data_IF_967753786482
#
_entry.id   IF_967753786482
#
_cell.length_a   1.000
_cell.length_b   1.000
_cell.length_c   1.000
_cell.angle_alpha   90.00
_cell.angle_beta   90.00
_cell.angle_gamma   90.00
#
_symmetry.space_group_name_H-M   'P 1'
#
loop_
_entity.id
_entity.type
_entity.pdbx_description
1 polymer ?
#
# COMPACT_ATOMS: atom_id res chain seq x y z
N UNK A 1 -30.43 1.87 39.76
CA UNK A 1 -28.90 1.96 40.21
C UNK A 1 -27.89 2.11 39.08
N UNK A 2 -27.78 3.35 38.61
CA UNK A 2 -27.21 3.36 38.03
C UNK A 2 -25.62 3.13 37.74
N UNK A 3 -25.23 2.53 36.44
CA UNK A 3 -24.19 1.45 36.53
C UNK A 3 -23.49 2.69 35.62
N UNK A 4 -21.95 2.68 36.50
CA UNK A 4 -21.02 3.69 36.12
C UNK A 4 -20.27 2.87 34.47
N UNK A 5 -20.13 3.56 33.84
CA UNK A 5 -19.28 3.49 32.40
C UNK A 5 -18.11 3.72 33.10
N UNK A 6 -16.73 2.55 33.03
CA UNK A 6 -15.81 2.97 33.21
C UNK A 6 -15.07 3.65 31.98
N UNK A 7 -14.62 4.58 32.31
CA UNK A 7 -13.83 5.22 31.26
C UNK A 7 -12.19 5.28 31.45
N UNK A 8 -11.38 4.39 30.72
CA UNK A 8 -9.54 4.38 30.46
C UNK A 8 -9.32 5.34 30.07
N UNK A 9 -9.07 6.67 31.09
CA UNK A 9 -8.77 7.85 30.45
C UNK A 9 -6.82 7.30 30.48
N UNK A 10 -6.04 7.60 29.24
CA UNK A 10 -4.60 7.67 29.77
C UNK A 10 -3.91 8.99 29.23
N UNK A 11 -3.90 10.01 29.96
CA UNK A 11 -3.02 11.06 30.49
C UNK A 11 -1.52 10.88 30.11
N UNK A 12 -0.85 10.98 28.52
CA UNK A 12 -0.38 10.95 28.25
C UNK A 12 0.88 12.33 28.59
N UNK A 13 1.46 12.23 29.62
CA UNK A 13 2.26 13.72 30.24
C UNK A 13 3.79 13.65 29.15
N UNK A 14 4.13 14.17 28.16
CA UNK A 14 5.41 14.45 27.99
C UNK A 14 5.95 15.40 28.66
N UNK A 15 7.16 15.05 29.39
CA UNK A 15 8.27 15.90 30.42
C UNK A 15 9.53 15.46 30.00
N UNK A 16 10.31 16.55 29.61
CA UNK A 16 11.71 16.33 29.14
C UNK A 16 12.18 17.29 30.57
N UNK A 17 12.73 16.24 31.12
CA UNK A 17 14.36 16.43 31.99
C UNK A 17 15.28 16.19 31.93
N UNK A 18 16.38 17.19 31.23
CA UNK A 18 17.70 17.10 31.52
C UNK A 18 18.68 16.12 32.73
N UNK A 19 19.44 14.77 32.70
CA UNK A 19 20.75 15.36 33.03
C UNK A 19 21.82 13.64 32.92
N UNK A 20 22.75 14.81 32.41
CA UNK A 20 24.06 14.49 32.47
C UNK A 20 24.73 13.87 33.35
N UNK A 21 25.63 12.74 33.28
CA UNK A 21 26.86 12.24 33.86
C UNK A 21 26.90 12.09 35.05
N UNK A 22 27.35 10.42 35.29
CA UNK A 22 28.76 10.20 35.29
C UNK A 22 28.55 8.40 35.60
N UNK A 23 29.51 7.53 34.85
CA UNK A 23 31.01 7.13 35.25
C UNK A 23 30.96 6.05 35.65
N UNK A 24 31.08 5.13 34.96
CA UNK A 24 32.01 4.01 35.16
C UNK A 24 32.00 2.86 36.28
N UNK A 25 31.85 1.47 36.27
CA UNK A 25 33.30 0.63 36.12
C UNK A 25 33.01 -0.62 36.01
N UNK A 26 32.90 -1.43 34.75
CA UNK A 26 33.58 -3.19 34.64
C UNK A 26 33.01 -3.78 35.17
N UNK A 27 32.43 -5.10 33.39
CA UNK A 27 33.31 -6.17 33.66
C UNK A 27 32.93 -7.37 35.06
N UNK A 28 31.84 -8.70 34.61
CA UNK A 28 32.61 -10.18 34.34
C UNK A 28 31.61 -10.86 32.90
N UNK A 29 32.60 -11.23 32.29
CA UNK A 29 31.98 -12.46 31.75
C UNK A 29 31.56 -13.57 32.13
N UNK A 30 30.59 -14.22 31.78
CA UNK A 30 30.51 -15.67 32.31
C UNK A 30 29.88 -16.84 30.95
N UNK A 31 30.74 -17.21 30.64
CA UNK A 31 30.83 -18.27 28.96
C UNK A 31 29.58 -19.29 30.30
N UNK A 32 28.73 -19.61 29.17
CA UNK A 32 27.71 -20.70 29.23
C UNK A 32 27.24 -21.30 28.15
N UNK A 33 28.70 -22.75 27.76
CA UNK A 33 28.58 -23.51 26.66
C UNK A 33 26.83 -24.45 27.25
N UNK A 34 26.43 -24.88 26.51
CA UNK A 34 24.94 -25.73 26.67
C UNK A 34 25.08 -26.69 25.36
N UNK A 35 25.65 -27.45 25.71
CA UNK A 35 25.84 -29.13 24.89
C UNK A 35 23.90 -29.40 24.02
N UNK A 36 23.35 -29.76 23.13
CA UNK A 36 22.78 -30.56 22.69
C UNK A 36 23.47 -31.73 21.87
N UNK A 37 22.70 -32.64 22.33
CA UNK A 37 22.73 -34.27 22.06
C UNK A 37 22.38 -34.25 20.41
N UNK A 38 23.01 -35.11 19.77
CA UNK A 38 22.99 -35.79 18.70
C UNK A 38 22.04 -37.44 19.00
N UNK A 39 20.98 -37.48 17.82
CA UNK A 39 20.44 -38.24 17.83
C UNK A 39 20.45 -38.08 16.37
N UNK A 40 20.96 -39.68 15.92
CA UNK A 40 21.24 -39.70 14.27
C UNK A 40 20.16 -40.70 13.98
N UNK A 41 19.44 -40.85 13.08
CA UNK A 41 18.74 -41.79 12.48
C UNK A 41 18.89 -41.69 11.02
N UNK A 42 19.69 -43.09 10.59
CA UNK A 42 20.23 -43.14 8.79
C UNK A 42 19.16 -43.69 8.71
N UNK A 43 18.71 -43.03 7.20
CA UNK A 43 18.24 -43.78 5.77
C UNK A 43 18.72 -44.31 4.30
N UNK A 44 19.12 -45.07 4.15
CA UNK A 44 19.98 -45.65 2.94
C UNK A 44 20.01 -45.25 1.56
N UNK A 45 20.27 -44.99 0.41
CA UNK A 45 20.13 -44.70 -0.85
C UNK A 45 21.04 -45.99 -1.22
N UNK A 46 20.00 -46.47 -2.53
CA UNK A 46 20.69 -47.54 -3.18
C UNK A 46 20.41 -46.65 -4.81
N UNK A 47 22.24 -46.52 -5.36
CA UNK A 47 22.61 -46.05 -7.00
C UNK A 47 21.70 -46.60 -7.73
N UNK A 48 21.44 -45.68 -8.95
CA UNK A 48 21.92 -46.74 -10.85
C UNK A 48 21.92 -45.22 -11.36
N UNK A 49 22.77 -45.77 -11.89
CA UNK A 49 23.55 -45.75 -13.27
C UNK A 49 22.97 -44.52 -14.31
N UNK A 50 23.89 -44.42 -15.02
CA UNK A 50 24.47 -43.15 -16.44
C UNK A 50 23.76 -43.75 -17.45
N UNK A 51 23.20 -42.82 -18.62
CA UNK A 51 23.11 -42.83 -20.17
C UNK A 51 22.75 -43.96 -21.20
N UNK A 52 22.20 -43.12 -22.35
CA UNK A 52 22.66 -41.87 -23.07
C UNK A 52 21.54 -41.56 -24.36
N UNK A 53 21.33 -40.48 -24.43
CA UNK A 53 20.67 -39.52 -26.26
C UNK A 53 20.12 -40.72 -27.21
N UNK A 54 19.66 -40.58 -28.02
CA UNK A 54 19.03 -40.94 -29.40
C UNK A 54 18.44 -39.48 -29.56
N UNK A 55 18.72 -38.75 -31.21
CA UNK A 55 18.14 -37.62 -32.24
C UNK A 55 16.77 -38.88 -33.03
N UNK A 56 15.98 -38.22 -33.97
CA UNK A 56 16.78 -38.08 -34.85
C UNK A 56 15.72 -36.65 -36.02
N UNK A 57 15.97 -36.88 -37.19
CA UNK A 57 16.81 -35.86 -37.97
C UNK A 57 16.14 -35.01 -39.29
N UNK A 58 16.43 -33.84 -39.77
CA UNK A 58 16.52 -32.98 -40.49
C UNK A 58 15.76 -33.72 -41.85
N UNK A 59 15.43 -32.82 -43.33
CA UNK A 59 15.68 -31.73 -43.61
C UNK A 59 15.43 -31.47 -44.88
N UNK A 60 15.43 -30.12 -45.33
CA UNK A 60 15.01 -29.69 -46.70
C UNK A 60 14.03 -29.51 -47.55
N UNK A 61 13.39 -28.37 -48.16
CA UNK A 61 14.55 -27.06 -48.95
C UNK A 61 13.56 -26.14 -49.54
N UNK A 62 13.83 -25.03 -50.10
CA UNK A 62 13.75 -23.96 -50.79
C UNK A 62 13.09 -24.33 -52.51
N UNK A 63 12.27 -22.84 -52.43
CA UNK A 63 13.07 -21.84 -53.09
C UNK A 63 11.67 -21.01 -53.87
N UNK A 64 12.25 -19.72 -53.94
CA UNK A 64 11.49 -18.34 -54.64
C UNK A 64 10.41 -18.37 -55.34
N UNK A 65 9.85 -17.13 -54.78
CA UNK A 65 9.82 -15.82 -56.18
C UNK A 65 8.30 -15.46 -56.95
N UNK A 66 7.97 -14.33 -56.56
CA UNK A 66 7.63 -13.46 -58.03
C UNK A 66 6.48 -12.78 -57.48
N UNK A 67 6.32 -11.83 -57.59
CA UNK A 67 5.08 -10.55 -57.32
C UNK A 67 4.29 -10.34 -59.00
N UNK A 68 3.86 -10.30 -59.31
CA UNK A 68 3.38 -8.84 -59.84
C UNK A 68 2.30 -7.81 -59.39
N UNK A 69 2.08 -6.93 -60.03
CA UNK A 69 1.16 -5.43 -59.15
C UNK A 69 -0.28 -5.47 -60.10
N UNK A 70 -1.09 -4.82 -58.99
CA UNK A 70 -2.26 -4.24 -59.21
C UNK A 70 -3.15 -4.11 -60.53
N UNK A 71 -4.13 -4.19 -60.08
CA UNK A 71 -5.54 -3.73 -60.94
C UNK A 71 -6.88 -2.47 -59.63
N UNK A 72 -7.03 -1.95 -60.15
CA UNK A 72 -8.27 -1.07 -59.49
C UNK A 72 -9.36 -1.46 -59.49
N UNK A 73 -10.34 -0.91 -58.94
CA UNK A 73 -11.56 -0.11 -58.79
C UNK A 73 -12.10 0.11 -57.27
N UNK A 74 -12.74 1.12 -57.39
CA UNK A 74 -13.09 2.21 -56.78
C UNK A 74 -14.73 1.58 -56.11
N UNK A 75 -14.97 2.25 -54.42
CA UNK A 75 -15.82 1.97 -53.70
C UNK A 75 -15.87 3.12 -52.68
N UNK A 76 -17.19 3.93 -52.97
CA UNK A 76 -17.08 4.89 -52.30
C UNK A 76 -17.71 4.89 -50.97
N UNK A 77 -16.97 5.92 -50.40
CA UNK A 77 -17.67 6.10 -48.75
C UNK A 77 -18.84 6.91 -48.68
N UNK A 78 -19.47 6.64 -48.05
CA UNK A 78 -20.99 7.62 -47.13
C UNK A 78 -20.16 8.42 -46.03
N UNK A 79 -20.80 9.88 -45.62
CA UNK A 79 -20.12 11.15 -45.28
C UNK A 79 -20.58 10.52 -43.65
N UNK A 80 -19.29 11.15 -42.88
CA UNK A 80 -18.95 11.29 -41.48
C UNK A 80 -19.85 12.52 -41.12
N UNK A 81 -20.82 11.66 -40.01
CA UNK A 81 -21.54 13.30 -39.10
C UNK A 81 -21.19 13.04 -37.87
N UNK A 82 -19.98 14.04 -38.13
CA UNK A 82 -19.47 14.89 -36.93
C UNK A 82 -20.27 15.47 -36.16
N UNK A 83 -20.44 15.21 -34.81
CA UNK A 83 -21.26 16.07 -33.49
C UNK A 83 -20.21 15.29 -32.66
N UNK A 84 -18.82 16.23 -32.05
CA UNK A 84 -18.29 15.87 -31.29
C UNK A 84 -18.89 16.32 -29.79
N UNK A 85 -18.37 15.20 -28.97
CA UNK A 85 -17.61 15.75 -27.67
C UNK A 85 -16.25 14.65 -27.73
N UNK A 86 -14.71 15.39 -27.77
CA UNK A 86 -14.21 14.85 -27.95
C UNK A 86 -13.12 14.21 -27.13
N UNK A 87 -13.23 12.94 -26.86
CA UNK A 87 -12.09 12.08 -26.35
C UNK A 87 -11.97 10.86 -27.06
N UNK A 88 -11.17 10.15 -27.69
CA UNK A 88 -10.91 8.90 -28.02
C UNK A 88 -10.93 8.36 -27.10
N UNK A 89 -10.62 6.71 -26.88
CA UNK A 89 -11.09 5.89 -25.81
C UNK A 89 -9.19 5.67 -25.56
N UNK A 90 -9.67 6.76 -23.75
CA UNK A 90 -8.38 6.00 -23.49
C UNK A 90 -7.88 4.80 -23.27
N UNK A 91 -6.50 4.68 -23.30
CA UNK A 91 -6.04 3.02 -23.31
C UNK A 91 -4.11 2.99 -23.31
N UNK A 92 -4.11 2.85 -21.96
CA UNK A 92 -2.85 2.88 -22.39
C UNK A 92 -1.69 1.82 -22.28
N UNK A 93 -2.61 0.39 -22.98
CA UNK A 93 -1.46 -0.61 -23.43
C UNK A 93 -1.57 -1.28 -22.40
N UNK A 94 -1.79 -0.97 -21.39
CA UNK A 94 -1.50 -2.45 -20.53
C UNK A 94 -2.92 -3.24 -20.25
N UNK A 95 -2.42 -4.61 -20.32
CA UNK A 95 -3.13 -5.82 -20.24
C UNK A 95 -3.14 -7.16 -18.84
N UNK A 96 -4.16 -7.04 -18.41
CA UNK A 96 -4.05 -7.79 -16.82
C UNK A 96 -3.14 -9.04 -17.49
N UNK A 97 -3.40 -9.72 -18.28
CA UNK A 97 -3.15 -10.79 -18.58
C UNK A 97 -1.45 -11.08 -18.93
N UNK A 98 -0.76 -10.01 -19.06
CA UNK A 98 0.65 -10.28 -19.31
C UNK A 98 1.29 -8.77 -18.52
N UNK A 99 0.63 -7.80 -18.24
CA UNK A 99 0.91 -6.59 -17.32
C UNK A 99 0.71 -6.73 -15.59
N UNK A 100 -0.10 -7.74 -15.85
CA UNK A 100 -0.50 -7.70 -13.86
C UNK A 100 0.01 -8.95 -13.46
N UNK A 101 0.03 -8.86 -12.24
CA UNK A 101 1.06 -10.12 -11.03
C UNK A 101 -0.74 -11.63 -11.71
N UNK A 102 -0.12 -12.96 -12.09
CA UNK A 102 -0.73 -13.80 -12.32
C UNK A 102 -1.12 -14.66 -10.88
N UNK A 103 -0.62 -14.15 -10.01
CA UNK A 103 -1.51 -14.90 -8.39
C UNK A 103 -2.37 -13.45 -7.77
N UNK A 104 -3.26 -14.19 -7.08
CA UNK A 104 -4.31 -13.05 -5.87
C UNK A 104 -3.17 -12.36 -4.97
N UNK A 105 -4.06 -11.37 -4.72
CA UNK A 105 -3.80 -10.90 -3.55
C UNK A 105 -3.54 -11.68 -2.47
N UNK A 106 -2.73 -11.12 -1.34
CA UNK A 106 -2.49 -12.15 -0.42
C UNK A 106 -2.34 -11.38 1.14
N UNK A 107 -2.91 -12.05 2.42
CA UNK A 107 -2.57 -11.73 3.26
C UNK A 107 -1.26 -12.43 4.27
N UNK A 108 -1.11 -12.31 5.35
CA UNK A 108 -0.05 -12.78 6.33
C UNK A 108 -0.27 -14.76 6.43
N UNK A 109 -1.30 -15.18 6.20
CA UNK A 109 -1.54 -16.11 6.07
C UNK A 109 -0.80 -17.18 4.87
N UNK A 110 -0.71 -15.79 3.36
CA UNK A 110 0.44 -16.80 3.19
C UNK A 110 2.28 -17.09 2.89
N UNK A 111 2.63 -16.73 4.50
CA UNK A 111 4.05 -16.45 4.53
C UNK A 111 4.90 -15.67 3.81
N UNK A 112 4.49 -14.63 2.86
CA UNK A 112 5.76 -13.87 2.66
C UNK A 112 6.65 -12.90 3.07
N UNK A 113 7.20 -12.62 2.56
CA UNK A 113 8.58 -11.70 3.31
C UNK A 113 7.91 -10.23 3.38
N UNK A 114 7.88 -9.80 4.04
CA UNK A 114 7.46 -8.25 3.72
C UNK A 114 8.64 -7.35 4.22
N UNK A 115 8.34 -6.27 4.46
CA UNK A 115 9.79 -5.09 4.41
C UNK A 115 10.95 -5.47 5.16
N UNK A 116 11.95 -5.32 5.06
CA UNK A 116 13.44 -5.56 6.09
C UNK A 116 14.12 -4.46 6.29
N UNK A 117 15.03 -4.89 6.94
CA UNK A 117 15.84 -3.59 7.10
C UNK A 117 16.59 -3.04 5.81
N UNK A 118 16.31 -3.39 4.91
CA UNK A 118 17.32 -3.26 3.35
C UNK A 118 15.85 -2.58 2.23
N UNK A 119 14.68 -2.63 2.73
CA UNK A 119 13.38 -1.82 1.91
C UNK A 119 13.33 -0.38 2.85
N UNK A 120 13.45 -0.22 4.49
CA UNK A 120 13.63 1.12 5.04
C UNK A 120 14.84 1.87 4.54
N UNK A 121 15.96 1.29 4.73
CA UNK A 121 17.22 2.23 4.15
C UNK A 121 17.06 2.43 2.68
N UNK A 122 16.26 1.63 1.61
CA UNK A 122 15.89 2.42 0.42
C UNK A 122 14.97 3.06 0.39
N UNK A 123 13.81 3.40 1.31
CA UNK A 123 12.99 4.06 1.56
C UNK A 123 13.35 5.71 1.79
N UNK A 124 14.21 5.69 3.06
CA UNK A 124 14.41 6.84 3.81
C UNK A 124 15.65 7.61 3.60
N UNK A 125 16.62 6.43 3.16
CA UNK A 125 18.13 6.85 3.22
C UNK A 125 19.17 6.16 4.56
N UNK A 126 20.35 6.38 4.57
CA UNK A 126 20.92 5.76 5.88
C UNK A 126 20.95 6.22 7.34
N UNK A 127 19.58 7.31 7.61
CA UNK A 127 19.65 7.77 8.59
C UNK A 127 19.40 7.25 9.65
N UNK A 128 18.26 5.86 8.69
CA UNK A 128 17.25 5.43 9.13
C UNK A 128 18.15 4.12 10.46
N UNK A 129 19.61 4.38 10.04
CA UNK A 129 20.49 3.17 10.92
C UNK A 129 21.05 3.47 12.28
N UNK A 130 21.16 2.90 13.15
CA UNK A 130 21.28 3.94 14.42
C UNK A 130 23.09 3.58 14.25
N UNK A 131 23.63 2.48 13.70
CA UNK A 131 24.90 1.96 13.65
C UNK A 131 25.23 0.97 12.60
N UNK A 132 26.36 0.61 12.09
CA UNK A 132 26.78 -0.28 11.26
C UNK A 132 27.53 -1.25 11.60
N UNK A 133 26.98 -2.96 12.02
CA UNK A 133 27.89 -3.99 12.23
C UNK A 133 27.99 -4.89 11.39
N UNK A 134 29.70 -5.36 11.11
CA UNK A 134 30.09 -5.87 10.21
C UNK A 134 29.15 -6.46 8.60
N UNK A 135 28.65 -4.28 8.47
CA UNK A 135 28.53 -3.95 7.02
C UNK A 135 27.08 -4.10 6.75
N UNK A 136 25.90 -4.71 8.04
CA UNK A 136 24.99 -4.63 8.53
C UNK A 136 24.35 -3.23 9.00
N UNK A 137 23.17 -2.80 8.53
CA UNK A 137 22.80 -1.54 9.61
C UNK A 137 21.69 -2.42 10.66
N UNK A 138 21.68 -1.66 11.60
CA UNK A 138 21.19 -1.97 12.49
C UNK A 138 20.17 -0.67 12.80
N UNK A 139 18.73 -0.80 12.52
CA UNK A 139 18.19 0.38 12.68
C UNK A 139 18.20 1.15 14.15
N UNK A 140 17.38 1.96 13.88
CA UNK A 140 16.77 3.21 14.74
C UNK A 140 15.83 2.33 15.53
N UNK A 141 15.85 3.03 17.00
CA UNK A 141 14.58 1.93 17.72
C UNK A 141 13.41 2.19 16.70
N UNK A 142 13.02 4.16 16.54
CA UNK A 142 11.51 4.38 15.64
C UNK A 142 11.70 3.31 14.54
N UNK A 143 12.85 3.47 13.57
CA UNK A 143 12.58 2.87 12.30
C UNK A 143 12.58 0.93 12.12
N UNK A 144 12.67 0.61 12.99
CA UNK A 144 12.59 -0.77 13.28
C UNK A 144 10.82 -1.26 13.81
N UNK A 145 10.64 0.08 15.20
CA UNK A 145 9.18 -0.25 15.27
C UNK A 145 8.12 0.16 14.13
N UNK A 146 8.50 1.57 13.56
CA UNK A 146 7.77 1.60 12.10
C UNK A 146 8.02 0.63 11.03
N UNK A 147 8.54 -0.33 10.74
CA UNK A 147 8.78 -1.13 9.82
C UNK A 147 7.74 -2.26 10.31
N UNK A 148 7.97 -2.75 11.52
CA UNK A 148 6.75 -3.85 11.91
C UNK A 148 5.58 -3.41 12.38
N UNK A 149 5.17 -2.21 12.45
CA UNK A 149 3.63 -1.61 12.29
C UNK A 149 3.56 -1.61 10.60
N UNK A 150 4.16 -1.05 10.14
CA UNK A 150 3.64 -1.29 8.52
C UNK A 150 3.65 -2.86 7.74
N UNK A 151 4.47 -3.34 8.36
CA UNK A 151 4.00 -5.28 8.28
C UNK A 151 3.01 -5.89 8.72
N UNK A 152 2.66 -5.22 10.12
CA UNK A 152 1.40 -5.84 10.21
C UNK A 152 0.36 -5.27 9.63
N UNK A 153 0.34 -3.75 9.28
CA UNK A 153 -1.04 -3.56 9.01
C UNK A 153 -0.99 -4.01 7.25
N UNK A 154 0.06 -4.31 6.51
CA UNK A 154 0.10 -5.29 5.20
C UNK A 154 -0.04 -6.24 5.77
N UNK A 155 -0.31 -7.03 6.94
CA UNK A 155 -1.31 -8.37 6.90
C UNK A 155 -2.45 -8.79 6.43
N UNK A 156 -3.35 -7.31 6.47
CA UNK A 156 -4.82 -7.18 5.98
C UNK A 156 -4.93 -7.70 3.97
N UNK A 157 -3.68 -7.35 3.74
CA UNK A 157 -3.48 -7.51 2.15
C UNK A 157 -2.72 -6.36 1.48
N UNK A 158 -1.67 -6.85 0.11
CA UNK A 158 -1.43 -6.36 -0.59
C UNK A 158 -1.37 -5.75 -1.88
N UNK A 159 -2.67 -5.61 -2.10
CA UNK A 159 -3.20 -5.05 -3.18
C UNK A 159 -2.33 -4.10 -3.41
N UNK A 160 -2.41 -3.19 -2.91
CA UNK A 160 -1.51 -1.69 -2.79
C UNK A 160 -0.17 -1.94 -3.90
N UNK A 161 0.64 -2.45 -2.81
CA UNK A 161 1.90 -2.80 -3.41
C UNK A 161 1.64 -3.72 -4.64
N UNK A 162 1.06 -4.84 -5.11
CA UNK A 162 0.33 -5.29 -6.21
C UNK A 162 0.21 -4.03 -7.90
N UNK A 163 -0.85 -3.06 -7.29
CA UNK A 163 -1.17 -2.32 -7.66
C UNK A 163 -0.16 -1.42 -8.57
N UNK A 164 0.74 -1.20 -7.81
CA UNK A 164 1.73 0.20 -7.81
C UNK A 164 2.61 -0.56 -8.97
N UNK A 165 3.77 -1.66 -8.11
CA UNK A 165 4.31 -2.44 -8.90
C UNK A 165 3.94 -3.12 -10.40
N UNK A 166 2.79 -3.35 -10.53
CA UNK A 166 1.77 -3.65 -11.64
C UNK A 166 2.61 -2.36 -12.73
N UNK A 167 2.32 -1.38 -12.73
CA UNK A 167 2.26 0.09 -13.10
C UNK A 167 4.18 0.20 -13.36
N UNK A 168 4.71 0.11 -12.55
CA UNK A 168 6.28 0.53 -12.51
C UNK A 168 6.54 -0.22 -13.92
N UNK A 169 6.11 -1.81 -13.47
CA UNK A 169 6.92 -2.87 -14.99
C UNK A 169 6.27 -2.94 -16.03
N UNK A 170 4.94 -2.01 -15.94
CA UNK A 170 4.35 -1.78 -17.42
C UNK A 170 5.33 -0.26 -17.85
N UNK A 171 5.63 0.19 -17.58
CA UNK A 171 6.19 1.97 -17.95
C UNK A 171 7.56 1.47 -17.56
N UNK A 172 8.18 0.39 -17.58
CA UNK A 172 10.02 -0.46 -17.35
C UNK A 172 10.71 1.00 -16.48
N UNK A 173 9.54 1.14 -15.60
CA UNK A 173 10.95 1.76 -14.84
C UNK A 173 11.44 0.94 -13.35
N UNK A 174 10.30 -0.38 -13.27
CA UNK A 174 11.72 -1.81 -12.77
C UNK A 174 11.26 -2.97 -13.91
N UNK A 175 12.74 -3.85 -14.10
CA UNK A 175 12.40 -4.65 -14.90
C UNK A 175 11.92 -5.79 -14.17
N UNK A 176 11.16 -6.35 -14.63
CA UNK A 176 10.49 -7.51 -14.08
C UNK A 176 11.93 -8.69 -14.31
N UNK A 177 12.51 -8.70 -14.96
CA UNK A 177 13.78 -9.65 -15.20
C UNK A 177 14.76 -9.68 -13.90
N UNK A 178 14.75 -8.73 -13.34
CA UNK A 178 15.31 -8.62 -11.94
C UNK A 178 14.91 -9.45 -10.60
N UNK A 179 13.49 -10.09 -10.92
CA UNK A 179 12.62 -10.79 -10.55
C UNK A 179 12.35 -12.36 -11.06
N UNK A 180 13.04 -12.47 -12.55
CA UNK A 180 13.40 -14.12 -12.77
C UNK A 180 12.43 -14.03 -14.13
N UNK A 181 11.45 -13.09 -14.44
CA UNK A 181 10.49 -13.39 -15.95
C UNK A 181 10.69 -11.91 -16.58
N UNK A 182 10.54 -12.38 -17.85
CA UNK A 182 10.38 -11.04 -18.45
C UNK A 182 8.93 -9.93 -18.73
N UNK A 183 7.76 -10.17 -17.81
CA UNK A 183 6.54 -10.01 -17.80
C UNK A 183 6.08 -10.12 -16.12
N UNK A 184 5.15 -8.66 -15.48
CA UNK A 184 4.61 -9.34 -14.21
C UNK A 184 3.67 -10.35 -14.36
N UNK A 185 3.36 -11.26 -15.22
CA UNK A 185 2.13 -11.90 -15.45
C UNK A 185 3.19 -13.38 -15.27
N UNK A 186 4.71 -13.38 -15.80
CA UNK A 186 5.00 -14.89 -15.72
C UNK A 186 6.08 -14.94 -13.94
N UNK A 187 6.12 -13.70 -13.46
CA UNK A 187 6.56 -13.74 -12.09
C UNK A 187 6.00 -14.72 -10.53
N UNK A 188 7.01 -15.23 -10.60
CA UNK A 188 6.70 -16.34 -9.47
C UNK A 188 6.54 -15.66 -7.94
N UNK A 189 5.46 -16.33 -6.85
CA UNK A 189 5.47 -16.14 -6.20
C UNK A 189 5.36 -16.07 -5.30
N UNK A 190 6.41 -16.92 -4.98
CA UNK A 190 7.74 -17.73 -4.20
C UNK A 190 9.05 -17.21 -4.20
N UNK A 191 8.88 -15.83 -4.93
CA UNK A 191 10.32 -14.94 -5.43
C UNK A 191 10.53 -14.13 -4.01
N UNK A 192 10.92 -14.19 -2.90
CA UNK A 192 11.09 -13.29 -1.54
C UNK A 192 12.03 -12.15 -2.41
N UNK A 193 12.48 -11.41 -3.42
CA UNK A 193 12.89 -10.66 -3.81
C UNK A 193 11.75 -9.74 -4.25
N UNK A 194 10.48 -10.55 -4.62
CA UNK A 194 9.56 -9.53 -5.50
C UNK A 194 8.78 -9.74 -3.87
N UNK A 195 8.26 -10.22 -3.63
CA UNK A 195 7.49 -10.27 -2.03
C UNK A 195 7.74 -8.97 -1.18
N UNK A 196 9.06 -8.99 -1.00
CA UNK A 196 9.50 -8.03 -0.44
C UNK A 196 9.92 -6.40 -1.36
N UNK A 197 9.85 -6.24 -3.01
CA UNK A 197 9.26 -5.34 -3.80
C UNK A 197 7.90 -4.85 -3.51
N UNK A 198 7.01 -5.83 -3.42
CA UNK A 198 5.50 -5.76 -3.57
C UNK A 198 5.32 -4.73 -2.02
N UNK A 199 6.09 -5.37 -1.00
CA UNK A 199 5.87 -4.76 0.51
C UNK A 199 6.57 -3.38 0.62
N UNK A 200 7.51 -3.25 -0.29
CA UNK A 200 8.20 -1.72 -0.38
C UNK A 200 6.84 -0.27 -0.94
N UNK A 201 6.46 -1.52 -2.31
CA UNK A 201 5.79 0.06 -2.75
C UNK A 201 3.98 -0.04 -2.02
N UNK A 202 3.45 -1.15 -1.28
CA UNK A 202 2.68 -0.97 -0.52
C UNK A 202 3.23 0.19 0.67
N UNK A 203 3.81 -0.31 1.08
CA UNK A 203 4.20 1.16 2.22
C UNK A 203 4.49 2.66 1.57
N UNK A 204 4.96 2.67 1.04
CA UNK A 204 4.57 3.97 -0.49
C UNK A 204 3.33 5.25 0.31
N UNK A 205 2.38 3.87 0.78
CA UNK A 205 0.95 4.81 0.95
C UNK A 205 0.83 5.71 2.26
N UNK A 206 2.07 5.12 3.28
CA UNK A 206 2.34 6.03 4.44
C UNK A 206 2.72 6.73 4.73
N UNK A 207 3.33 7.40 3.42
CA UNK A 207 4.68 7.93 3.64
C UNK A 207 4.14 9.13 2.76
N UNK A 208 5.27 10.37 2.68
CA UNK A 208 5.59 11.55 1.73
C UNK A 208 6.59 11.48 0.99
N UNK A 209 6.27 11.55 -0.41
CA UNK A 209 5.52 12.81 -0.74
C UNK A 209 3.63 11.50 -1.24
N UNK A 210 4.13 10.63 -1.14
CA UNK A 210 2.74 10.16 -2.17
C UNK A 210 1.74 10.05 -1.18
N UNK A 211 1.39 10.09 -0.15
CA UNK A 211 -0.03 10.43 0.43
C UNK A 211 -0.61 11.73 0.25
N UNK A 212 0.63 12.76 0.72
CA UNK A 212 0.23 14.31 0.36
C UNK A 212 -0.26 14.35 -1.10
N UNK A 213 0.30 13.53 -2.58
CA UNK A 213 -0.03 13.58 -3.34
C UNK A 213 -1.44 12.60 -3.49
N UNK A 214 -2.12 12.08 -2.94
CA UNK A 214 -3.29 11.39 -3.60
C UNK A 214 -4.43 12.42 -4.06
N UNK A 215 -4.82 12.29 -5.15
CA UNK A 215 -5.59 12.51 -5.70
C UNK A 215 -7.21 12.64 -4.80
N UNK A 216 -7.89 13.27 -4.30
CA UNK A 216 -9.25 12.79 -3.06
C UNK A 216 -10.43 13.77 -4.15
N UNK A 217 -11.24 13.41 -4.11
CA UNK A 217 -12.80 13.94 -4.52
C UNK A 217 -13.70 14.01 -4.50
N UNK A 218 -14.67 14.52 -5.84
CA UNK A 218 -15.97 13.91 -6.56
C UNK A 218 -15.45 12.87 -7.66
N UNK A 219 -16.47 12.27 -7.89
CA UNK A 219 -16.24 11.05 -8.88
C UNK A 219 -15.90 11.97 -9.92
N UNK A 220 -16.53 12.41 -10.93
CA UNK A 220 -16.23 13.03 -11.40
C UNK A 220 -14.84 14.10 -11.71
N UNK A 221 -14.53 14.58 -10.57
CA UNK A 221 -13.07 15.14 -10.80
C UNK A 221 -12.21 14.04 -10.81
N UNK A 222 -12.30 12.56 -10.00
CA UNK A 222 -11.12 11.69 -10.08
C UNK A 222 -10.98 11.20 -11.88
N UNK A 223 -12.46 10.99 -12.88
CA UNK A 223 -12.69 10.91 -14.25
C UNK A 223 -12.31 11.71 -14.89
N UNK A 224 -12.17 13.18 -14.84
CA UNK A 224 -11.11 13.46 -15.68
C UNK A 224 -9.78 13.69 -15.32
N UNK A 225 -9.28 13.94 -14.43
CA UNK A 225 -7.48 13.09 -13.83
C UNK A 225 -7.50 11.74 -14.84
N UNK A 226 -8.64 11.00 -15.02
CA UNK A 226 -7.84 9.02 -15.16
C UNK A 226 -8.48 9.45 -17.20
N UNK A 227 -9.10 10.33 -18.05
CA UNK A 227 -9.34 10.83 -19.14
C UNK A 227 -8.14 11.37 -19.97
N UNK A 228 -7.27 12.22 -18.66
CA UNK A 228 -6.09 12.60 -19.37
C UNK A 228 -4.57 11.83 -18.56
N UNK A 229 -5.27 10.75 -19.17
CA UNK A 229 -4.11 9.26 -19.03
C UNK A 229 -3.79 9.35 -20.43
N UNK A 230 -2.18 9.41 -20.42
CA UNK A 230 -2.00 8.92 -22.03
C UNK A 230 -0.87 7.61 -22.19
N UNK A 231 -0.57 6.98 -22.98
CA UNK A 231 0.71 6.26 -22.89
C UNK A 231 2.06 6.63 -22.47
N UNK A 232 2.89 6.25 -21.69
CA UNK A 232 4.62 6.99 -21.47
C UNK A 232 4.43 8.66 -20.77
N UNK A 233 2.98 8.69 -20.06
CA UNK A 233 2.71 9.40 -19.22
C UNK A 233 2.25 9.27 -17.61
N UNK A 234 2.02 10.36 -16.60
CA UNK A 234 1.67 9.67 -15.47
C UNK A 234 0.29 8.61 -15.41
N UNK A 235 0.82 8.05 -14.85
CA UNK A 235 0.01 6.87 -14.16
C UNK A 235 -0.40 7.04 -12.90
N UNK A 236 -1.75 5.76 -12.46
CA UNK A 236 -2.27 6.24 -11.48
C UNK A 236 -2.71 5.00 -10.75
N UNK A 237 -2.40 4.34 -9.31
CA UNK A 237 -3.42 3.42 -8.84
C UNK A 237 -4.33 4.38 -8.39
N UNK A 238 -5.91 3.17 -8.35
CA UNK A 238 -7.29 3.95 -7.56
C UNK A 238 -6.73 3.22 -6.89
N UNK A 239 -7.70 4.32 -5.53
CA UNK A 239 -7.96 3.41 -4.23
C UNK A 239 -9.68 3.71 -4.19
N UNK A 240 -10.14 2.54 -3.54
CA UNK A 240 -11.49 2.52 -3.26
C UNK A 240 -11.59 2.30 -1.91
N UNK A 241 -13.04 3.02 -1.53
CA UNK A 241 -13.19 2.72 0.46
C UNK A 241 -14.89 2.26 0.27
N UNK A 242 -15.02 1.45 1.27
CA UNK A 242 -16.34 1.25 1.84
C UNK A 242 -16.96 2.68 2.09
N UNK A 243 -18.29 3.39 2.38
CA UNK A 243 -18.73 4.41 3.15
C UNK A 243 -18.31 4.55 3.95
N UNK A 244 -18.72 3.58 5.13
CA UNK A 244 -18.07 3.60 6.51
C UNK A 244 -16.70 3.07 7.00
N UNK A 245 -16.07 3.11 5.98
CA UNK A 245 -14.27 2.74 6.26
C UNK A 245 -14.27 1.68 6.68
N UNK A 246 -14.80 1.07 6.19
CA UNK A 246 -14.26 -1.12 7.21
C UNK A 246 -13.47 -1.36 5.96
N UNK A 247 -13.34 -1.23 4.92
CA UNK A 247 -12.64 -1.86 4.14
C UNK A 247 -12.01 -0.44 2.50
N UNK A 248 -10.84 -1.40 2.30
CA UNK A 248 -10.13 -0.30 1.22
C UNK A 248 -9.28 -1.00 0.39
N UNK A 249 -9.20 -0.76 -1.15
CA UNK A 249 -9.02 -1.71 -1.83
C UNK A 249 -8.23 -0.73 -2.86
N UNK A 250 -6.99 -1.65 -3.65
CA UNK A 250 -5.98 -1.15 -4.72
C UNK A 250 -6.25 -1.88 -5.97
N UNK A 251 -6.77 -0.99 -6.99
CA UNK A 251 -6.67 -1.44 -8.01
C UNK A 251 -6.33 -0.34 -9.26
N UNK A 252 -5.33 -1.53 -10.14
CA UNK A 252 -4.92 -0.52 -11.80
C UNK A 252 -6.03 0.26 -12.95
N UNK A 253 -6.06 1.21 -12.92
CA UNK A 253 -6.68 1.32 -14.28
C UNK A 253 -5.97 1.55 -15.33
N UNK A 254 -6.58 1.38 -16.59
CA UNK A 254 -5.74 1.04 -18.31
C UNK A 254 -6.52 2.19 -18.51
N UNK A 255 -7.47 1.74 -18.64
CA UNK A 255 -8.84 2.39 -19.79
C UNK A 255 -9.68 3.52 -19.43
N UNK A 256 -9.95 3.92 -20.61
CA UNK A 256 -11.85 4.65 -19.75
C UNK A 256 -12.52 4.33 -21.16
N UNK A 257 -13.74 4.05 -21.38
CA UNK A 257 -14.90 3.77 -22.22
C UNK A 257 -15.85 4.18 -21.80
N UNK A 258 -16.30 5.41 -22.73
CA UNK A 258 -17.58 6.33 -22.79
C UNK A 258 -18.99 5.26 -23.52
N UNK A 259 -19.17 5.02 -22.43
CA UNK A 259 -20.85 4.27 -22.60
C UNK A 259 -21.87 4.87 -22.99
N UNK A 260 -21.50 6.37 -23.29
CA UNK A 260 -22.52 7.19 -23.65
C UNK A 260 -23.93 7.55 -22.33
N UNK A 261 -24.58 8.28 -22.42
CA UNK A 261 -25.53 8.91 -21.43
C UNK A 261 -24.67 9.61 -20.27
N UNK A 262 -23.41 9.74 -20.01
CA UNK A 262 -22.90 10.05 -18.79
C UNK A 262 -22.43 8.95 -17.81
N UNK A 263 -21.90 7.82 -18.75
CA UNK A 263 -21.76 6.75 -17.84
C UNK A 263 -20.41 6.39 -18.46
N UNK A 264 -19.18 6.24 -17.68
CA UNK A 264 -17.92 5.98 -18.08
C UNK A 264 -17.42 4.34 -17.56
N UNK A 265 -17.25 3.26 -18.09
CA UNK A 265 -16.24 2.04 -17.73
C UNK A 265 -14.83 2.39 -17.63
N UNK A 266 -14.34 2.94 -16.49
CA UNK A 266 -12.68 2.31 -16.16
C UNK A 266 -12.25 1.04 -15.99
N UNK A 267 -11.70 0.58 -16.94
CA UNK A 267 -10.87 -0.75 -17.44
C UNK A 267 -10.12 -0.69 -16.58
N UNK A 268 -9.88 -2.02 -15.30
CA UNK A 268 -9.17 -1.89 -14.60
C UNK A 268 -8.30 -3.31 -14.32
N UNK A 269 -7.24 -3.58 -13.75
CA UNK A 269 -6.46 -4.45 -13.38
C UNK A 269 -6.64 -4.64 -11.77
N UNK A 270 -7.22 -6.10 -11.22
CA UNK A 270 -7.51 -6.36 -10.13
C UNK A 270 -6.69 -7.46 -9.30
N UNK A 271 -5.95 -7.50 -8.44
CA UNK A 271 -5.05 -8.64 -7.81
C UNK A 271 -5.62 -9.54 -7.56
N UNK A 272 -7.29 -9.13 -6.50
CA UNK A 272 -7.96 -10.26 -6.64
C UNK A 272 -8.71 -11.13 -7.64
N UNK A 273 -8.63 -10.80 -8.87
CA UNK A 273 -8.88 -11.34 -9.93
C UNK A 273 -7.80 -11.33 -11.01
N UNK A 274 -6.73 -11.93 -10.93
CA UNK A 274 -5.58 -11.79 -11.73
C UNK A 274 -5.47 -12.02 -13.44
N UNK A 275 -4.88 -11.56 -14.11
CA UNK A 275 -5.96 -11.56 -15.71
C UNK A 275 -6.77 -11.30 -16.38
N UNK A 276 -7.30 -11.34 -15.69
CA UNK A 276 -9.14 -10.38 -15.67
C UNK A 276 -9.13 -8.92 -16.05
N UNK A 277 -9.85 -8.44 -17.15
CA UNK A 277 -10.55 -7.27 -17.33
C UNK A 277 -11.26 -6.83 -16.65
N UNK A 278 -11.34 -6.32 -15.40
CA UNK A 278 -12.47 -5.65 -14.82
C UNK A 278 -13.12 -4.30 -15.23
N UNK A 279 -14.15 -3.58 -14.68
CA UNK A 279 -14.38 -2.42 -14.16
C UNK A 279 -15.45 -1.65 -13.53
N UNK A 280 -14.65 -0.79 -13.27
CA UNK A 280 -15.18 0.36 -12.19
C UNK A 280 -16.20 1.34 -13.14
N UNK A 281 -17.56 1.61 -12.43
CA UNK A 281 -18.73 2.25 -13.28
C UNK A 281 -18.82 4.11 -12.43
N UNK A 282 -18.13 4.74 -13.42
CA UNK A 282 -18.78 6.16 -12.63
C UNK A 282 -19.71 6.43 -13.81
N UNK A 283 -20.37 7.25 -12.96
CA UNK A 283 -22.03 7.93 -13.46
C UNK A 283 -21.81 9.42 -12.95
N UNK A 284 -21.25 10.21 -14.16
CA UNK A 284 -21.17 11.60 -14.12
C UNK A 284 -22.33 12.43 -13.77
N UNK A 285 -23.26 11.92 -14.57
CA UNK A 285 -24.71 12.95 -14.32
C UNK A 285 -25.22 12.90 -12.41
N UNK A 286 -25.04 11.83 -12.13
CA UNK A 286 -25.31 11.51 -10.66
C UNK A 286 -23.74 11.81 -9.47
N UNK A 287 -22.62 11.45 -10.35
CA UNK A 287 -21.86 11.78 -9.25
C UNK A 287 -21.41 11.05 -8.54
N UNK A 288 -21.13 9.78 -9.03
CA UNK A 288 -21.53 8.35 -8.18
C UNK A 288 -20.32 7.39 -9.39
N UNK A 289 -20.09 6.69 -8.02
CA UNK A 289 -19.58 5.56 -8.70
C UNK A 289 -19.85 4.07 -8.15
N UNK A 290 -19.22 2.84 -8.73
CA UNK A 290 -19.57 1.75 -8.04
C UNK A 290 -18.97 0.73 -8.70
N UNK A 291 -17.95 0.19 -7.57
CA UNK A 291 -17.29 -2.01 -8.15
C UNK A 291 -17.82 -2.64 -7.69
N UNK A 292 -17.82 -4.02 -7.97
CA UNK A 292 -18.16 -4.98 -7.35
C UNK A 292 -16.34 -5.59 -7.42
N UNK A 293 -16.17 -6.07 -5.62
CA UNK A 293 -14.95 -6.70 -5.48
C UNK A 293 -15.18 -7.75 -4.64
N UNK A 294 -14.10 -8.71 -4.47
CA UNK A 294 -14.15 -9.74 -3.54
C UNK A 294 -12.85 -10.08 -2.66
N UNK A 295 -12.19 -10.50 -1.90
CA UNK A 295 -11.01 -10.81 -1.54
C UNK A 295 -10.21 -11.47 -2.41
N UNK A 296 -11.09 -12.96 -2.99
CA UNK A 296 -10.64 -13.52 -4.43
C UNK A 296 -12.24 -14.08 -4.70
N UNK A 297 -11.69 -14.67 -6.48
CA UNK A 297 -13.17 -15.20 -6.82
C UNK A 297 -13.29 -16.28 -6.77
N UNK A 298 -13.56 -17.37 -5.59
CA UNK A 298 -14.24 -18.08 -4.92
C UNK A 298 -15.08 -17.76 -3.61
N UNK A 299 -14.82 -16.07 -3.35
CA UNK A 299 -15.33 -15.57 -2.42
C UNK A 299 -16.55 -14.44 -3.14
N UNK A 300 -18.27 -14.69 -2.38
CA UNK A 300 -19.34 -13.93 -3.04
C UNK A 300 -18.69 -12.14 -3.15
N UNK A 301 -18.77 -11.50 -4.30
CA UNK A 301 -18.11 -10.11 -4.04
C UNK A 301 -19.26 -9.47 -3.64
N UNK A 302 -18.38 -8.08 -2.69
CA UNK A 302 -18.89 -7.05 -2.30
C UNK A 302 -19.38 -5.81 -2.94
N UNK A 303 -20.69 -5.22 -2.85
CA UNK A 303 -20.44 -3.92 -3.61
C UNK A 303 -20.03 -2.75 -2.98
N UNK A 304 -18.48 -2.07 -3.36
CA UNK A 304 -18.28 -1.19 -2.83
C UNK A 304 -19.25 0.35 -4.28
N UNK A 305 -19.50 1.29 -3.80
CA UNK A 305 -20.16 2.52 -3.97
C UNK A 305 -19.51 3.81 -2.92
N UNK A 306 -19.89 5.10 -4.01
CA UNK A 306 -20.09 5.96 -3.33
C UNK A 306 -19.88 7.37 -4.09
N UNK A 307 -20.16 8.58 -3.62
CA UNK A 307 -20.20 9.45 -4.11
C UNK A 307 -19.77 11.12 -4.04
N UNK A 308 -19.91 12.13 -4.46
CA UNK A 308 -19.17 13.39 -3.95
C UNK A 308 -19.18 13.76 -2.56
N UNK A 309 -19.94 13.24 -1.85
CA UNK A 309 -20.20 13.47 -0.12
C UNK A 309 -19.67 12.51 0.43
N UNK A 310 -19.57 11.29 0.12
CA UNK A 310 -18.20 10.44 0.84
C UNK A 310 -16.52 10.55 0.53
N UNK A 311 -16.54 10.99 -1.23
CA UNK A 311 -14.69 10.96 -1.28
C UNK A 311 -14.49 9.56 -0.99
N UNK A 312 -14.95 8.41 -2.16
CA UNK A 312 -14.22 7.17 -1.02
C UNK A 312 -13.82 6.16 -2.56
N UNK A 313 -12.91 7.42 -3.63
CA UNK A 313 -12.79 7.34 -4.66
C UNK A 313 -11.52 7.86 -4.80
N UNK A 314 -10.50 7.43 -4.75
CA UNK A 314 -9.09 8.56 -5.14
C UNK A 314 -8.10 7.72 -6.21
N UNK A 315 -7.13 8.67 -6.53
CA UNK A 315 -6.00 8.55 -7.21
C UNK A 315 -4.60 8.67 -6.67
N UNK A 316 -3.59 7.53 -6.47
CA UNK A 316 -2.44 7.74 -6.10
C UNK A 316 -1.59 7.74 -7.39
N UNK A 317 -0.88 8.92 -7.60
CA UNK A 317 -0.15 9.27 -8.74
C UNK A 317 1.72 8.39 -8.72
N UNK A 318 1.73 7.62 -9.62
CA UNK A 318 2.87 6.41 -9.93
C UNK A 318 4.38 7.49 -9.42
N UNK A 319 4.50 8.61 -10.25
CA UNK A 319 5.78 9.31 -10.05
C UNK A 319 5.70 10.26 -8.62
N UNK A 320 4.46 9.80 -7.31
CA UNK A 320 5.23 10.26 -5.93
C UNK A 320 5.60 9.55 -5.02
N UNK A 321 5.58 8.35 -5.84
CA UNK A 321 6.36 6.76 -5.58
C UNK A 321 7.72 6.30 -5.28
N UNK A 322 8.11 7.02 -6.70
CA UNK A 322 9.44 6.94 -6.91
C UNK A 322 10.22 8.03 -6.20
N UNK A 323 10.10 8.93 -6.36
CA UNK A 323 11.30 9.00 -5.34
C UNK A 323 11.76 9.09 -3.80
N UNK A 324 12.54 9.55 -3.37
CA UNK A 324 13.07 9.57 -2.29
C UNK A 324 11.88 9.72 -1.21
N UNK A 325 11.25 8.77 0.04
CA UNK A 325 9.84 8.77 0.13
C UNK A 325 10.76 10.11 2.03
N UNK A 326 10.13 10.89 2.73
CA UNK A 326 10.43 11.73 4.04
C UNK A 326 10.27 10.13 4.93
N UNK A 327 11.30 10.41 5.59
CA UNK A 327 11.48 9.49 6.98
C UNK A 327 10.80 10.35 7.90
N UNK A 328 9.29 9.96 8.63
CA UNK A 328 8.41 10.06 9.68
C UNK A 328 9.00 10.56 10.60
N UNK A 329 9.83 9.81 10.91
CA UNK A 329 10.42 9.55 12.25
C UNK A 329 12.21 9.84 12.71
N UNK A 330 12.57 10.26 11.52
CA UNK A 330 14.01 10.83 11.57
C UNK A 330 14.24 12.25 12.65
N UNK A 331 14.71 12.16 13.05
CA UNK A 331 15.16 13.51 13.76
C UNK A 331 15.55 14.97 12.88
N UNK A 332 16.85 14.27 11.91
CA UNK A 332 17.27 15.46 10.77
C UNK A 332 17.17 15.13 9.76
N UNK A 333 16.31 15.90 9.47
CA UNK A 333 16.21 16.25 7.95
C UNK A 333 15.52 18.13 7.83
N UNK A 334 16.25 18.42 8.05
CA UNK A 334 16.36 20.16 7.41
C UNK A 334 15.70 19.99 6.04
N UNK A 335 14.08 18.99 5.80
CA UNK A 335 13.52 19.33 4.85
C UNK A 335 12.87 20.72 4.50
N UNK A 336 13.81 21.94 4.05
CA UNK A 336 12.86 23.07 3.58
C UNK A 336 12.61 22.10 2.14
N UNK A 337 10.96 22.30 2.97
CA UNK A 337 10.43 22.12 2.08
C UNK A 337 10.14 23.72 1.31
N UNK A 338 11.05 24.06 0.26
CA UNK A 338 11.27 25.02 -0.58
C UNK A 338 10.06 25.20 -1.40
N UNK A 339 8.48 25.79 -0.61
CA UNK A 339 7.64 26.31 -1.66
C UNK A 339 8.36 27.11 -2.84
N UNK A 340 7.29 26.90 -3.87
CA UNK A 340 7.63 27.47 -5.19
C UNK A 340 7.82 29.36 -4.96
N UNK A 341 7.63 29.72 -3.75
CA UNK A 341 7.89 31.25 -3.21
C UNK A 341 8.95 30.75 -2.21
N UNK A 342 9.93 30.35 -2.26
CA UNK A 342 11.31 30.25 -1.80
C UNK A 342 11.29 31.47 0.04
N UNK A 343 9.88 31.32 0.60
CA UNK A 343 9.69 31.31 2.15
C UNK A 343 10.28 30.14 2.89
N UNK A 344 10.72 29.61 4.15
CA UNK A 344 10.79 28.33 4.64
C UNK A 344 9.37 28.71 5.57
N UNK A 345 8.41 27.73 5.14
CA UNK A 345 7.59 27.20 5.50
C UNK A 345 8.14 26.34 7.27
N UNK A 346 7.63 26.63 8.58
CA UNK A 346 7.59 25.69 9.95
C UNK A 346 7.71 24.14 9.21
N UNK A 347 8.11 23.35 9.05
CA UNK A 347 8.44 21.95 8.96
C UNK A 347 7.47 21.61 9.93
N UNK A 348 6.36 21.55 9.40
CA UNK A 348 5.31 20.89 10.44
C UNK A 348 5.60 19.10 11.08
N UNK A 349 6.06 18.81 12.52
CA UNK A 349 6.76 17.19 12.68
C UNK A 349 5.39 16.67 13.16
N UNK A 350 5.14 15.24 12.64
CA UNK A 350 3.76 14.51 13.06
C UNK A 350 4.85 13.39 14.11
N UNK A 351 3.87 13.12 15.51
CA UNK A 351 3.97 11.97 15.74
C UNK A 351 1.93 10.93 14.96
N UNK A 352 3.19 10.04 14.57
CA UNK A 352 2.37 8.26 13.89
C UNK A 352 1.56 7.82 15.14
N UNK A 353 0.58 7.81 15.26
CA UNK A 353 -0.19 6.93 16.55
C UNK A 353 -0.75 5.55 15.38
N UNK A 354 -0.65 4.49 15.85
CA UNK A 354 -0.59 2.60 15.68
C UNK A 354 -1.75 1.86 16.59
N UNK A 355 -2.63 1.23 16.32
CA UNK A 355 -3.21 0.83 16.74
C UNK A 355 -3.34 -0.68 16.54
N UNK A 356 -2.93 -1.49 17.67
CA UNK A 356 -2.58 -3.47 17.05
C UNK A 356 -3.56 -3.99 17.73
N UNK A 357 -4.51 -4.74 16.74
CA UNK A 357 -5.32 -5.40 17.15
C UNK A 357 -6.81 -4.40 17.47
N UNK A 358 -7.41 -5.62 18.10
CA UNK A 358 -9.24 -4.49 18.08
C UNK A 358 -8.97 -3.31 18.80
N UNK A 359 -9.98 -2.61 18.32
CA UNK A 359 -10.70 -1.52 19.33
C UNK A 359 -10.75 -0.76 17.87
N UNK A 360 -10.57 0.98 18.49
CA UNK A 360 -10.91 2.05 17.70
C UNK A 360 -10.20 3.62 18.42
N UNK A 361 -9.30 4.57 17.63
CA UNK A 361 -8.75 5.30 18.59
C UNK A 361 -9.73 6.49 18.03
N UNK A 362 -9.52 7.23 19.60
CA UNK A 362 -10.22 8.85 19.38
C UNK A 362 -9.21 9.27 20.38
N UNK A 363 -8.46 10.21 19.50
CA UNK A 363 -7.59 11.50 19.85
C UNK A 363 -8.12 13.08 19.95
N UNK A 364 -8.06 13.40 21.40
CA UNK A 364 -8.54 14.43 21.36
C UNK A 364 -7.52 15.77 21.96
N UNK A 365 -7.36 16.90 21.21
CA UNK A 365 -6.48 18.10 21.61
C UNK A 365 -7.88 18.39 22.94
N UNK A 366 -6.67 19.71 23.66
CA UNK A 366 -7.02 20.72 24.57
C UNK A 366 -8.41 21.55 24.68
N UNK A 367 -8.52 21.64 23.23
CA UNK A 367 -10.20 21.96 22.97
C UNK A 367 -11.73 21.73 22.85
N UNK A 368 -10.84 20.27 22.96
CA UNK A 368 -12.14 19.28 22.88
C UNK A 368 -12.12 19.19 21.41
N UNK A 369 -11.15 19.42 19.99
CA UNK A 369 -11.48 18.95 18.79
C UNK A 369 -11.14 16.96 18.86
N UNK A 370 -11.60 16.40 17.59
CA UNK A 370 -11.18 14.62 17.77
C UNK A 370 -10.65 14.34 16.30
N UNK A 371 -9.88 13.37 16.49
CA UNK A 371 -8.99 12.62 15.34
C UNK A 371 -9.59 11.26 15.64
N UNK A 372 -10.17 10.42 14.66
CA UNK A 372 -10.60 9.19 14.69
C UNK A 372 -12.08 8.45 15.26
N UNK A 373 -12.44 7.36 15.39
CA UNK A 373 -13.67 6.94 15.34
C UNK A 373 -14.91 7.55 16.36
N UNK A 374 -15.65 8.11 15.83
CA UNK A 374 -16.80 8.63 17.00
C UNK A 374 -18.12 8.30 16.40
N UNK A 375 -18.97 7.03 17.12
CA UNK A 375 -20.10 6.49 16.46
C UNK A 375 -20.00 5.99 15.23
N UNK A 376 -18.83 4.86 15.06
CA UNK A 376 -18.68 4.15 13.90
C UNK A 376 -18.05 4.98 12.43
N UNK A 377 -17.46 6.82 12.51
CA UNK A 377 -17.45 7.10 11.40
C UNK A 377 -16.03 7.80 12.08
N UNK A 378 -15.16 7.88 10.88
CA UNK A 378 -13.51 8.67 11.24
C UNK A 378 -14.02 10.17 10.96
N UNK A 379 -13.45 10.87 12.11
CA UNK A 379 -13.43 12.53 12.03
C UNK A 379 -12.66 12.99 12.01
N UNK A 380 -11.91 14.15 11.04
CA UNK A 380 -10.59 14.95 11.41
C UNK A 380 -10.91 16.60 11.87
N UNK A 381 -10.52 16.80 13.12
CA UNK A 381 -11.57 18.52 13.39
C UNK A 381 -10.21 19.30 14.69
N UNK A 382 -9.27 18.23 14.37
CA UNK A 382 -7.98 18.29 14.83
C UNK A 382 -7.14 19.14 13.98
N UNK A 383 -6.73 20.37 13.88
CA UNK A 383 -6.04 21.39 13.37
C UNK A 383 -4.53 20.97 12.74
N UNK A 384 -4.73 20.31 11.28
CA UNK A 384 -3.34 19.94 10.49
C UNK A 384 -3.21 18.55 11.09
N UNK A 385 -3.61 18.15 11.60
CA UNK A 385 -3.89 16.22 11.97
C UNK A 385 -4.01 15.80 10.64
N UNK A 386 -4.01 14.82 10.58
CA UNK A 386 -4.33 13.47 9.19
C UNK A 386 -4.75 12.46 9.55
N UNK A 387 -5.52 11.53 9.13
CA UNK A 387 -5.20 10.22 8.77
C UNK A 387 -5.00 9.30 7.71
N UNK A 388 -4.63 7.99 7.46
CA UNK A 388 -4.19 6.98 6.78
C UNK A 388 -5.15 6.13 6.98
N UNK A 389 -5.98 5.71 5.49
CA UNK A 389 -6.96 4.50 5.71
C UNK A 389 -6.37 3.70 4.50
N UNK A 390 -5.75 2.26 5.11
CA UNK A 390 -4.53 1.57 4.41
C UNK A 390 -5.61 0.59 3.47
N UNK A 391 -5.22 0.98 2.29
CA UNK A 391 -5.97 -0.45 1.10
C UNK A 391 -4.99 -1.93 1.35
N UNK A 392 -6.03 -2.76 1.76
CA UNK A 392 -5.65 -4.02 2.08
C UNK A 392 -6.22 -4.89 1.48
N UNK A 393 -7.91 -4.68 1.24
CA UNK A 393 -9.07 -5.58 0.55
C UNK A 393 -9.05 -6.74 2.00
N UNK A 394 -9.06 -6.55 3.07
CA UNK A 394 -9.32 -7.40 4.32
C UNK A 394 -10.87 -7.96 4.40
N UNK A 395 -11.04 -8.92 4.88
CA UNK A 395 -12.84 -8.93 5.39
C UNK A 395 -13.37 -7.78 6.23
N UNK A 396 -14.61 -7.85 6.12
CA UNK A 396 -14.66 -6.57 7.05
C UNK A 396 -14.64 -6.62 8.99
N UNK A 397 -14.63 -7.79 9.12
CA UNK A 397 -13.93 -7.61 10.69
C UNK A 397 -12.36 -7.68 11.10
N UNK A 398 -11.08 -7.61 10.13
CA UNK A 398 -10.14 -7.25 10.31
C UNK A 398 -9.52 -6.32 9.68
N UNK A 399 -9.97 -5.09 9.52
CA UNK A 399 -9.40 -3.99 8.48
C UNK A 399 -8.74 -3.37 9.78
N UNK A 400 -7.55 -2.84 9.73
CA UNK A 400 -6.34 -2.36 10.33
C UNK A 400 -7.29 -1.33 10.96
N UNK A 401 -6.54 -0.29 11.84
CA UNK A 401 -6.79 0.73 12.22
C UNK A 401 -6.15 1.66 11.40
N UNK A 402 -6.98 3.20 11.18
CA UNK A 402 -5.93 3.87 10.71
C UNK A 402 -4.76 4.61 11.15
N UNK A 403 -3.75 4.88 10.13
CA UNK A 403 -2.93 5.49 10.41
C UNK A 403 -3.24 6.87 10.85
N UNK A 404 -2.86 7.39 12.50
CA UNK A 404 -3.06 8.96 12.71
C UNK A 404 -1.69 9.63 12.94
N UNK A 405 -1.43 10.82 12.15
CA UNK A 405 -0.76 11.60 11.99
C UNK A 405 -1.33 12.67 12.95
N UNK A 406 -0.55 12.86 14.16
CA UNK A 406 -0.51 14.34 14.95
C UNK A 406 0.43 15.61 15.25
N UNK A 407 0.35 16.62 14.96
CA UNK A 407 1.62 17.53 14.96
C UNK A 407 1.80 17.74 16.35
N UNK A 408 3.14 17.52 16.16
CA UNK A 408 3.87 17.48 18.02
C UNK A 408 3.86 18.52 18.82
N UNK A 409 3.28 19.67 18.14
CA UNK A 409 2.68 21.25 19.28
C UNK A 409 1.28 20.68 19.55
N UNK A 410 0.75 19.59 19.50
CA UNK A 410 -0.61 19.74 20.06
C UNK A 410 -0.56 18.56 21.02
N UNK A 411 -1.32 19.00 22.27
CA UNK A 411 -1.25 18.04 23.12
C UNK A 411 -2.63 17.25 23.43
N UNK A 412 -2.51 16.06 23.43
CA UNK A 412 -3.73 15.03 23.18
C UNK A 412 -3.55 14.15 24.18
N UNK A 413 -5.49 13.49 24.44
CA UNK A 413 -5.29 12.37 25.11
C UNK A 413 -5.94 11.29 24.35
N UNK A 414 -5.38 10.24 24.33
CA UNK A 414 -5.65 8.85 23.58
C UNK A 414 -6.65 8.34 24.21
N UNK A 415 -7.96 7.93 23.91
CA UNK A 415 -9.08 6.87 23.98
C UNK A 415 -8.71 5.48 23.51
N UNK A 416 -9.11 4.40 23.50
CA UNK A 416 -9.15 3.86 22.88
C UNK A 416 -10.72 2.94 23.68
N UNK A 417 -11.44 3.01 22.18
CA UNK A 417 -12.82 2.11 22.00
C UNK A 417 -12.80 1.43 22.12
N UNK A 418 -13.58 0.59 23.17
CA UNK A 418 -13.54 -1.07 23.03
C UNK A 418 -15.36 -1.31 22.84
N UNK A 419 -16.25 -0.37 22.64
CA UNK A 419 -17.44 -0.52 22.72
C UNK A 419 -18.15 -1.06 21.89
N UNK A 420 -17.42 -1.36 20.58
CA UNK A 420 -17.89 -2.35 19.13
C UNK A 420 -17.32 -3.62 19.41
N UNK A 421 -16.73 -3.93 20.46
CA UNK A 421 -16.44 -5.27 20.68
C UNK A 421 -17.38 -6.12 21.20
N UNK A 422 -17.10 -7.44 20.90
CA UNK A 422 -18.27 -8.68 21.16
C UNK A 422 -17.57 -9.05 22.40
N UNK A 423 -16.24 -9.43 22.61
CA UNK A 423 -15.72 -10.67 23.50
C UNK A 423 -14.07 -9.54 23.90
N UNK A 424 -13.59 -10.34 24.79
CA UNK A 424 -12.44 -9.54 25.71
C UNK A 424 -11.11 -9.51 24.71
N UNK A 425 -10.79 -8.36 23.98
CA UNK A 425 -9.31 -8.66 23.27
C UNK A 425 -8.41 -8.32 24.02
N UNK A 426 -7.27 -8.02 23.19
CA UNK A 426 -6.03 -7.63 23.90
C UNK A 426 -5.16 -6.39 22.91
N UNK A 427 -4.82 -5.37 22.73
CA UNK A 427 -4.70 -4.44 22.07
C UNK A 427 -3.19 -3.90 22.35
N UNK A 428 -2.46 -3.23 21.33
CA UNK A 428 -1.41 -2.69 21.06
C UNK A 428 -1.42 -0.93 20.78
N UNK A 429 -1.22 0.33 21.62
CA UNK A 429 -0.74 1.50 21.20
C UNK A 429 0.85 2.11 21.07
N UNK A 430 1.38 2.19 20.05
CA UNK A 430 2.33 2.24 19.80
C UNK A 430 2.12 3.99 18.70
N UNK A 431 3.54 5.03 19.36
CA UNK A 431 3.58 6.11 19.18
C UNK A 431 4.63 6.46 18.50
N UNK A 432 5.04 7.16 17.13
CA UNK A 432 6.74 6.66 16.54
C UNK A 432 6.93 8.38 16.04
N UNK A 433 7.77 8.98 16.92
CA UNK A 433 7.90 10.69 16.63
C UNK A 433 9.37 10.76 15.97
N UNK A 434 9.73 12.19 15.75
CA UNK A 434 10.93 12.35 15.30
C UNK A 434 11.84 11.90 16.61
N UNK A 435 12.54 11.12 16.15
CA UNK A 435 13.95 9.86 17.34
C UNK A 435 13.48 9.12 18.54
N UNK A 436 12.37 8.65 18.04
CA UNK A 436 11.23 8.22 19.40
C UNK A 436 10.34 6.80 19.05
N UNK A 437 9.91 6.52 19.77
CA UNK A 437 8.85 5.17 19.53
C UNK A 437 8.38 5.05 21.19
N UNK A 438 7.45 4.74 21.29
CA UNK A 438 7.26 4.42 22.49
C UNK A 438 5.52 3.39 22.51
N UNK A 439 5.57 2.50 23.15
CA UNK A 439 4.23 1.43 22.79
C UNK A 439 3.63 0.71 24.64
N UNK A 440 2.56 0.95 24.26
CA UNK A 440 1.90 0.56 25.07
C UNK A 440 1.16 -0.99 24.72
N UNK A 441 1.74 -2.16 25.03
CA UNK A 441 1.71 -3.70 24.79
C UNK A 441 -0.16 -4.14 25.63
N UNK A 442 -0.20 -5.38 25.31
CA UNK A 442 -1.39 -5.97 26.66
C UNK A 442 -2.30 -5.40 26.73
N UNK A 443 -3.22 -4.49 26.24
CA UNK A 443 -4.07 -3.53 27.27
C UNK A 443 -4.96 -4.00 26.81
N UNK A 444 -6.16 -5.16 27.86
CA UNK A 444 -7.28 -5.38 27.95
C UNK A 444 -8.32 -4.66 27.79
N UNK A 445 -9.03 -4.85 26.55
CA UNK A 445 -10.58 -4.19 26.40
C UNK A 445 -11.33 -5.36 26.62
N UNK A 446 -12.24 -4.39 27.61
CA UNK A 446 -13.98 -5.62 27.98
C UNK A 446 -14.67 -4.53 27.17
N UNK A 447 -15.60 -5.18 26.58
CA UNK A 447 -16.82 -4.95 25.68
C UNK A 447 -17.92 -3.31 26.28
#
# INVERSE_FOLDING_TARGET
MMKSKAYAVLIVLAAMILMLACISTSATNTNNEAAVETGGETVDIPDEESEPLAEPPGETGEDAGVAPEEENEPSSEPPSEDAGDGSGPVDLGFRPDVNGFSFENYSSDAGAQDLTTAEIIRMFGEQVCATWQDGECILTPPGYQWMEEVNEAMAGGHCEGLAALSLLFFGEEIQADDFGAGTASDLPFDNELLQREIAFWWATQSTEPTYGSMITGAPTAILEALLEMEPGSETYTIGIYKPDGSDGHAITPFAVEDQGDGIYAVLVYDSNYPGETRSLTIDSNADTWAYEASINPDVEPDLYEGDAETQTLELTPTSARTGQQECPFCEDESSVSVGRAGLAAPVIRYNQIFLDGDGHLLIEDDDGNRLGYVDGRLVNEIGGARFTEYKTSSPLDDAPEPLYWVPQNVNTAITIDASMLSEESSTGLVMIGPGYSFGIEEILLDP
#
